data_IF_338422594303
#
_entry.id   IF_338422594303
#
_cell.length_a   1.000
_cell.length_b   1.000
_cell.length_c   1.000
_cell.angle_alpha   90.00
_cell.angle_beta   90.00
_cell.angle_gamma   90.00
#
_symmetry.space_group_name_H-M   'P 1'
#
loop_
_entity.id
_entity.type
_entity.pdbx_description
1 polymer ?
#
# COMPACT_ATOMS: atom_id res chain seq x y z
N UNK A 1 -3.13 -6.82 -5.84
CA UNK A 1 -4.00 -6.07 -4.49
C UNK A 1 -3.23 -4.41 -4.78
N UNK A 2 -3.90 -3.27 -4.29
CA UNK A 2 -3.76 -1.80 -4.37
C UNK A 2 -3.71 -1.18 -2.88
N UNK A 3 -3.53 -0.20 -2.63
CA UNK A 3 -3.61 0.89 -1.26
C UNK A 3 -4.94 1.38 -1.79
N UNK A 4 -5.39 2.33 -0.52
CA UNK A 4 -6.37 3.04 -0.85
C UNK A 4 -6.34 4.51 -0.14
N UNK A 5 -6.44 5.23 -0.95
CA UNK A 5 -6.10 6.75 -0.01
C UNK A 5 -6.64 7.66 -1.34
N UNK A 6 -6.79 8.68 -0.35
CA UNK A 6 -7.84 9.80 -1.04
C UNK A 6 -8.83 9.36 -1.79
N UNK A 7 -9.79 8.27 -1.35
CA UNK A 7 -11.10 8.05 -1.58
C UNK A 7 -10.29 7.29 -3.21
N UNK A 8 -9.08 6.77 -3.54
CA UNK A 8 -8.80 6.25 -4.49
C UNK A 8 -8.27 4.87 -4.21
N UNK A 9 -8.29 4.20 -5.50
CA UNK A 9 -7.45 2.82 -5.31
C UNK A 9 -5.94 3.07 -5.80
N UNK A 10 -5.08 2.82 -5.16
CA UNK A 10 -3.61 3.65 -6.16
C UNK A 10 -2.55 2.45 -5.80
N UNK A 11 -1.32 2.02 -6.35
CA UNK A 11 -0.73 1.35 -6.29
C UNK A 11 0.90 2.14 -5.35
N UNK A 12 1.90 2.06 -4.66
CA UNK A 12 2.95 2.47 -4.10
C UNK A 12 3.19 3.71 -5.18
N UNK A 13 3.83 4.82 -4.71
CA UNK A 13 4.46 5.93 -5.13
C UNK A 13 5.99 5.08 -6.59
N UNK A 14 6.30 4.68 -5.61
CA UNK A 14 7.62 3.95 -5.99
C UNK A 14 7.32 2.92 -7.42
N UNK A 15 6.08 2.29 -6.93
CA UNK A 15 5.75 1.08 -8.21
C UNK A 15 6.62 0.05 -7.13
N UNK A 16 6.68 -0.28 -6.22
CA UNK A 16 7.68 -1.32 -5.38
C UNK A 16 6.06 -1.98 -4.82
N UNK A 17 6.56 -3.64 -4.45
CA UNK A 17 5.34 -4.16 -4.28
C UNK A 17 6.65 -5.24 -3.62
N UNK A 18 5.42 -6.04 -2.14
CA UNK A 18 6.19 -7.08 -1.34
C UNK A 18 5.03 -8.35 -1.64
N UNK A 19 5.94 -9.57 -1.31
CA UNK A 19 5.50 -10.47 -1.71
C UNK A 19 4.23 -11.25 -0.14
N UNK A 20 3.28 -11.63 -0.08
CA UNK A 20 3.02 -12.36 1.24
C UNK A 20 2.96 -13.78 0.85
N UNK A 21 3.09 -14.31 1.90
CA UNK A 21 3.66 -15.82 2.27
C UNK A 21 2.94 -16.27 3.19
N UNK A 22 2.28 -17.68 2.99
CA UNK A 22 1.43 -18.76 3.84
C UNK A 22 2.90 -19.11 4.49
N UNK A 23 2.72 -18.38 6.13
CA UNK A 23 3.31 -18.95 7.07
C UNK A 23 3.69 -20.54 7.11
N UNK A 24 2.75 -21.51 6.94
CA UNK A 24 2.67 -22.56 6.82
C UNK A 24 3.45 -23.51 5.51
N UNK A 25 3.58 -22.98 4.28
CA UNK A 25 4.12 -23.40 3.33
C UNK A 25 5.78 -22.81 2.82
N UNK A 26 5.55 -21.31 3.39
CA UNK A 26 6.34 -20.58 2.66
C UNK A 26 6.44 -19.95 1.29
N UNK A 27 5.14 -20.21 0.49
CA UNK A 27 4.84 -20.36 -0.83
C UNK A 27 4.02 -18.37 -0.57
N UNK A 28 4.49 -18.34 -1.78
CA UNK A 28 3.87 -16.61 -1.89
C UNK A 28 2.16 -17.11 -2.74
N UNK A 29 1.14 -16.07 -1.80
CA UNK A 29 -0.59 -16.32 -2.18
C UNK A 29 -0.84 -14.85 -2.96
N UNK A 30 0.30 -13.67 -2.58
CA UNK A 30 -0.31 -12.69 -3.39
C UNK A 30 1.26 -11.52 -3.47
N UNK A 31 1.13 -10.43 -4.14
CA UNK A 31 1.86 -9.71 -4.36
C UNK A 31 1.50 -8.35 -3.71
N UNK A 32 1.44 -7.44 -2.62
CA UNK A 32 0.72 -6.30 -2.43
C UNK A 32 1.90 -5.00 -3.09
N UNK A 33 1.14 -3.54 -2.63
CA UNK A 33 2.08 -2.53 -3.24
C UNK A 33 3.06 -2.06 -1.32
N UNK A 34 3.99 -2.03 -1.69
CA UNK A 34 4.64 -1.11 -0.46
C UNK A 34 5.25 0.05 -0.61
N UNK A 35 3.78 0.84 0.47
CA UNK A 35 4.04 1.74 0.59
C UNK A 35 5.36 2.45 1.26
N UNK A 36 5.65 3.60 1.07
CA UNK A 36 7.12 4.40 1.62
C UNK A 36 6.14 6.11 2.69
N UNK A 37 7.17 6.34 2.93
CA UNK A 37 7.15 8.01 3.71
C UNK A 37 6.00 8.98 2.94
N UNK A 38 6.12 8.69 1.28
CA UNK A 38 5.64 9.69 0.66
C UNK A 38 4.16 9.36 0.71
N UNK A 39 3.92 7.74 0.42
CA UNK A 39 2.44 7.65 0.19
C UNK A 39 1.95 7.74 1.85
N UNK A 40 2.74 7.44 2.99
CA UNK A 40 2.37 7.61 4.24
C UNK A 40 2.05 9.58 4.29
N UNK A 41 2.73 10.06 4.04
CA UNK A 41 2.75 11.68 4.10
C UNK A 41 1.08 11.80 3.40
N UNK A 42 0.99 11.19 1.46
CA UNK A 42 -0.01 11.76 1.36
C UNK A 42 -1.14 11.37 2.06
N UNK A 43 -1.60 10.25 2.11
CA UNK A 43 -3.15 9.88 3.04
C UNK A 43 -2.85 10.45 4.17
N UNK A 44 -1.92 10.77 5.23
CA UNK A 44 -2.07 11.72 6.59
C UNK A 44 -2.38 12.97 6.03
N UNK A 45 -1.76 13.73 5.06
CA UNK A 45 -2.42 15.43 4.34
C UNK A 45 -3.97 15.04 3.70
N UNK A 46 -4.66 14.01 3.50
CA UNK A 46 -5.55 13.45 2.70
C UNK A 46 -6.65 13.52 4.03
N UNK A 47 -6.23 12.81 4.71
CA UNK A 47 -7.00 12.82 6.14
C UNK A 47 -7.20 14.24 6.86
N UNK A 48 -6.29 15.10 6.63
CA UNK A 48 -5.96 16.17 7.11
C UNK A 48 -7.12 16.81 6.57
N UNK A 49 -7.24 17.12 4.86
CA UNK A 49 -8.30 18.08 4.60
C UNK A 49 -9.71 17.57 4.27
N UNK A 50 -9.55 16.54 4.74
CA UNK A 50 -11.08 15.87 4.71
C UNK A 50 -11.95 16.32 5.83
N UNK A 51 -11.24 16.84 7.11
CA UNK A 51 -11.87 16.79 8.31
C UNK A 51 -11.98 18.91 8.62
#
# INVERSE_FOLDING_TARGET
MQMFVDGERVGAASGATMEVRNPATGEVVDSVPRADADDTRRAVEAAHQAF
#
